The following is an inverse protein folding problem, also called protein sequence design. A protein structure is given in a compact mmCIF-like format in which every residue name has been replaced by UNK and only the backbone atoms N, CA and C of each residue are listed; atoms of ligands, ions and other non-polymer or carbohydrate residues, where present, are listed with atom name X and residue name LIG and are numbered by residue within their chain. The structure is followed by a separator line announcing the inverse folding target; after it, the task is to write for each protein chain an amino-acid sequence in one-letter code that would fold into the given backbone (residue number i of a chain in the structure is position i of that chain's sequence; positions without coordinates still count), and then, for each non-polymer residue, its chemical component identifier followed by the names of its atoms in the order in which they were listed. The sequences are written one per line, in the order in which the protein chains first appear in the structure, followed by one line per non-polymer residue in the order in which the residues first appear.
data_IF_484464579236
#
_entry.id   IF_484464579236
#
_cell.length_a   1.000
_cell.length_b   1.000
_cell.length_c   1.000
_cell.angle_alpha   90.00
_cell.angle_beta   90.00
_cell.angle_gamma   90.00
#
_symmetry.space_group_name_H-M   'P 1'
#
loop_
_entity.id
_entity.type
_entity.pdbx_description
1 polymer ?
#
# COMPACT_ATOMS: atom_id res chain seq x y z
N UNK A 1 -6.23 1.59 -25.26
CA UNK A 1 -5.94 1.38 -23.27
C UNK A 1 -7.01 0.01 -22.81
N UNK A 2 -6.18 -0.65 -22.39
CA UNK A 2 -6.82 -2.31 -22.41
C UNK A 2 -7.89 -1.61 -21.09
N UNK A 3 -9.53 -2.39 -21.09
CA UNK A 3 -9.75 -2.26 -20.18
C UNK A 3 -9.58 -3.04 -19.08
N UNK A 4 -9.95 -2.38 -18.11
CA UNK A 4 -9.46 -2.58 -16.19
C UNK A 4 -10.13 -3.96 -15.97
N UNK A 5 -10.88 -4.07 -16.55
CA UNK A 5 -11.61 -5.58 -16.53
C UNK A 5 -11.04 -6.79 -16.97
N UNK A 6 -10.25 -6.50 -18.10
CA UNK A 6 -9.73 -7.16 -18.54
C UNK A 6 -8.30 -7.42 -18.42
N UNK A 7 -7.62 -6.07 -17.65
CA UNK A 7 -6.33 -6.16 -16.99
C UNK A 7 -6.14 -7.28 -15.57
N UNK A 8 -6.87 -6.92 -15.03
CA UNK A 8 -7.60 -8.06 -13.62
C UNK A 8 -7.73 -9.36 -13.96
N UNK A 9 -8.76 -9.57 -15.15
CA UNK A 9 -8.67 -11.19 -15.82
C UNK A 9 -7.43 -11.90 -16.40
N UNK A 10 -6.78 -10.72 -17.37
CA UNK A 10 -5.02 -11.26 -17.79
C UNK A 10 -3.82 -11.40 -15.84
N UNK A 11 -4.29 -10.42 -15.23
CA UNK A 11 -3.74 -10.80 -13.66
C UNK A 11 -4.07 -11.85 -12.99
N UNK A 12 -5.09 -12.14 -13.09
CA UNK A 12 -5.67 -13.87 -12.55
C UNK A 12 -5.49 -14.80 -13.39
N UNK A 13 -5.66 -14.76 -14.73
CA UNK A 13 -4.68 -16.25 -15.02
C UNK A 13 -3.50 -15.62 -15.12
N UNK A 14 -1.94 -14.91 -15.29
CA UNK A 14 -1.20 -15.11 -15.18
C UNK A 14 -0.36 -15.65 -13.23
N UNK A 15 -1.80 -15.07 -12.27
CA UNK A 15 -1.21 -15.69 -10.79
C UNK A 15 -1.38 -17.02 -11.02
N UNK A 16 -2.47 -17.95 -11.79
CA UNK A 16 -2.79 -19.15 -11.99
C UNK A 16 -1.84 -20.48 -12.75
N UNK A 17 -0.54 -19.66 -13.18
CA UNK A 17 0.22 -19.67 -14.25
C UNK A 17 1.45 -20.09 -13.88
N UNK A 18 2.39 -18.75 -13.14
CA UNK A 18 2.95 -18.35 -12.63
C UNK A 18 3.47 -17.68 -11.50
N UNK A 19 4.48 -17.62 -10.37
CA UNK A 19 4.58 -16.59 -9.61
C UNK A 19 4.58 -15.14 -10.67
N UNK A 20 4.09 -14.54 -9.56
CA UNK A 20 4.06 -12.98 -9.91
C UNK A 20 4.93 -12.16 -9.17
N UNK A 21 5.65 -11.39 -9.77
CA UNK A 21 6.38 -10.19 -8.78
C UNK A 21 5.94 -9.15 -8.76
N UNK A 22 6.00 -8.79 -7.39
CA UNK A 22 5.62 -7.50 -6.97
C UNK A 22 6.80 -6.44 -7.31
N UNK A 23 7.20 -5.14 -6.63
CA UNK A 23 8.03 -4.65 -7.39
C UNK A 23 8.48 -4.21 -6.10
N UNK A 24 9.66 -3.41 -5.48
CA UNK A 24 10.37 -3.27 -4.35
C UNK A 24 10.19 -2.19 -3.33
N UNK A 25 11.39 -1.63 -2.48
CA UNK A 25 11.02 -0.63 -1.37
C UNK A 25 11.21 0.91 -1.91
N UNK A 26 10.10 1.44 -2.60
CA UNK A 26 10.11 2.87 -3.04
C UNK A 26 10.65 3.85 -2.18
N UNK A 27 10.67 3.36 -0.69
CA UNK A 27 11.20 4.35 0.31
C UNK A 27 12.92 4.15 0.58
N UNK A 28 13.46 3.23 -0.02
CA UNK A 28 14.87 2.86 0.26
C UNK A 28 15.64 3.44 -1.07
N UNK A 29 14.79 3.61 -2.33
CA UNK A 29 15.07 4.02 -3.21
C UNK A 29 14.86 5.77 -3.61
N UNK A 30 13.99 6.19 -2.72
CA UNK A 30 14.05 7.67 -2.42
C UNK A 30 14.89 8.28 -1.46
N UNK A 31 15.31 7.59 -0.58
CA UNK A 31 16.33 7.72 0.49
C UNK A 31 17.95 8.06 0.05
N UNK A 32 18.19 6.78 -1.17
CA UNK A 32 19.10 7.19 -1.84
C UNK A 32 19.72 8.56 -2.26
N UNK A 33 18.30 9.10 -2.67
CA UNK A 33 18.65 10.01 -3.83
C UNK A 33 19.28 11.70 -2.82
N UNK A 34 19.17 11.38 -1.40
CA UNK A 34 19.31 12.61 -0.06
C UNK A 34 18.31 13.67 -0.59
N UNK A 35 17.26 13.80 -0.89
CA UNK A 35 16.50 14.85 -1.50
C UNK A 35 16.56 15.80 -0.46
N UNK A 36 16.50 16.91 -1.05
CA UNK A 36 16.56 18.29 0.69
C UNK A 36 14.89 18.59 0.31
N UNK A 37 15.02 19.64 1.87
CA UNK A 37 13.60 19.98 1.94
C UNK A 37 12.54 21.08 0.79
N UNK A 38 13.57 21.64 -0.53
CA UNK A 38 13.15 22.46 -1.44
C UNK A 38 12.79 21.44 -2.50
N UNK A 39 13.42 20.11 -2.57
CA UNK A 39 13.31 18.83 -3.40
C UNK A 39 11.42 18.86 -2.93
N UNK A 40 11.33 18.24 -2.00
CA UNK A 40 9.79 18.07 -1.78
C UNK A 40 9.12 19.11 -2.03
N UNK A 41 8.85 20.29 -1.34
CA UNK A 41 8.29 21.17 -1.86
C UNK A 41 7.97 21.52 -3.63
N UNK A 42 9.26 21.22 -4.45
CA UNK A 42 8.70 21.75 -5.27
C UNK A 42 8.55 23.49 -5.99
N UNK A 43 8.07 23.70 -6.96
CA UNK A 43 7.55 24.91 -7.16
C UNK A 43 6.20 25.05 -6.49
N UNK A 44 5.51 24.36 -6.45
CA UNK A 44 4.07 23.78 -6.12
C UNK A 44 4.05 24.30 -4.61
N UNK A 45 4.80 24.37 -3.45
CA UNK A 45 4.74 24.27 -2.03
C UNK A 45 6.10 24.86 -1.54
N UNK A 46 6.83 25.64 -2.34
CA UNK A 46 7.92 26.46 -2.11
C UNK A 46 7.67 27.41 -0.92
N UNK A 47 6.84 28.13 -0.64
CA UNK A 47 6.08 28.47 0.13
C UNK A 47 5.32 28.29 1.47
N UNK A 48 5.16 27.01 1.40
CA UNK A 48 4.19 25.86 2.39
C UNK A 48 5.02 26.33 3.95
N UNK A 49 4.14 26.78 4.93
CA UNK A 49 4.17 26.88 5.92
C UNK A 49 4.92 25.70 6.97
N UNK A 50 5.26 24.62 6.80
CA UNK A 50 6.17 23.63 7.56
C UNK A 50 6.58 22.93 6.58
N UNK A 51 7.90 22.23 7.10
CA UNK A 51 8.47 21.11 6.23
C UNK A 51 7.77 20.02 6.62
N UNK A 52 7.54 19.93 5.00
CA UNK A 52 7.49 18.35 4.54
C UNK A 52 8.83 17.13 3.67
N UNK A 53 9.54 17.56 4.09
CA UNK A 53 10.46 16.42 4.10
C UNK A 53 10.35 15.27 4.86
N UNK A 54 10.35 13.90 4.11
CA UNK A 54 10.06 12.86 5.00
C UNK A 54 8.44 12.59 4.26
N UNK A 55 7.70 13.47 4.03
CA UNK A 55 6.26 13.28 2.81
C UNK A 55 6.68 12.59 1.58
N UNK A 56 7.19 11.23 2.00
CA UNK A 56 7.89 10.76 0.20
C UNK A 56 6.25 10.26 -0.34
N UNK A 57 4.90 10.44 -0.21
CA UNK A 57 3.87 10.43 -1.13
C UNK A 57 3.88 11.59 -2.15
N UNK A 58 4.41 12.74 -1.60
CA UNK A 58 3.93 14.14 -1.83
C UNK A 58 4.49 14.32 -3.56
N UNK A 59 6.30 13.15 -3.24
CA UNK A 59 6.79 13.42 -4.52
C UNK A 59 6.64 12.98 -5.64
N UNK A 60 5.14 12.36 -6.05
CA UNK A 60 4.02 12.07 -7.07
C UNK A 60 3.92 13.06 -7.52
N UNK A 61 3.74 14.73 -6.81
CA UNK A 61 3.11 16.02 -6.79
C UNK A 61 3.84 16.94 -7.68
N UNK A 62 5.02 16.25 -6.66
CA UNK A 62 6.03 17.60 -7.08
C UNK A 62 7.40 17.04 -7.77
N UNK A 63 7.51 16.02 -8.13
CA UNK A 63 8.73 15.27 -8.69
C UNK A 63 7.78 14.29 -9.36
N UNK A 64 6.71 13.92 -10.01
CA UNK A 64 6.45 13.08 -10.87
C UNK A 64 7.79 11.90 -11.79
N UNK A 65 8.45 12.61 -12.31
CA UNK A 65 9.34 11.88 -13.23
C UNK A 65 10.07 11.24 -12.61
N UNK A 66 10.79 11.60 -11.24
CA UNK A 66 11.55 10.47 -10.21
C UNK A 66 11.04 9.36 -9.78
N UNK A 67 9.37 9.69 -9.31
CA UNK A 67 8.83 8.19 -8.89
C UNK A 67 8.71 7.77 -10.02
N UNK A 68 8.35 8.23 -11.48
CA UNK A 68 7.82 6.87 -12.74
C UNK A 68 9.53 6.25 -12.89
N UNK A 69 10.64 7.26 -12.81
CA UNK A 69 11.69 6.63 -12.94
C UNK A 69 12.10 5.30 -12.42
N UNK A 70 11.78 5.40 -10.60
CA UNK A 70 11.92 4.52 -9.93
C UNK A 70 10.77 2.83 -10.28
N UNK A 71 9.43 3.65 -10.53
CA UNK A 71 8.32 2.37 -10.98
C UNK A 71 9.67 1.65 -12.10
N UNK A 72 9.81 2.29 -13.35
CA UNK A 72 10.28 1.64 -14.35
C UNK A 72 11.38 0.85 -14.09
N UNK A 73 12.32 1.44 -13.22
CA UNK A 73 13.16 0.46 -12.67
C UNK A 73 13.18 -1.35 -12.22
N UNK A 74 11.83 -0.87 -11.44
CA UNK A 74 11.16 -2.10 -10.73
C UNK A 74 10.93 -2.90 -11.98
N UNK A 75 10.30 -2.26 -12.59
CA UNK A 75 9.30 -3.18 -13.84
C UNK A 75 10.47 -3.43 -15.13
N UNK A 76 11.65 -2.81 -15.63
CA UNK A 76 12.30 -3.44 -16.13
C UNK A 76 13.41 -4.35 -15.73
N UNK A 77 13.35 -4.79 -14.51
CA UNK A 77 13.83 -5.64 -13.64
C UNK A 77 13.26 -7.05 -13.55
N UNK A 78 11.85 -6.71 -14.17
CA UNK A 78 10.85 -7.74 -14.10
C UNK A 78 10.30 -7.48 -13.16
N UNK A 79 9.34 -6.96 -12.60
CA UNK A 79 8.09 -6.67 -12.15
C UNK A 79 6.98 -6.82 -12.50
N UNK A 80 5.97 -7.48 -12.58
CA UNK A 80 4.48 -7.53 -12.98
C UNK A 80 3.93 -6.80 -12.05
N UNK A 81 3.83 -6.30 -11.36
CA UNK A 81 3.00 -5.14 -10.60
C UNK A 81 4.05 -4.53 -9.09
N UNK A 82 3.31 -3.35 -9.42
CA UNK A 82 4.09 -1.82 -8.86
C UNK A 82 2.91 -1.25 -7.84
N UNK A 83 3.23 -0.83 -6.99
CA UNK A 83 2.66 -0.21 -5.86
C UNK A 83 2.71 1.30 -6.44
N UNK A 84 1.60 1.82 -5.77
CA UNK A 84 2.04 3.27 -5.75
C UNK A 84 2.40 3.79 -4.52
N UNK A 85 3.04 4.79 -4.92
CA UNK A 85 3.53 6.00 -3.98
C UNK A 85 2.30 6.75 -2.71
N UNK A 86 2.01 5.89 -2.48
CA UNK A 86 0.79 6.12 -1.62
C UNK A 86 0.57 5.85 -0.43
N UNK A 87 1.75 5.46 0.56
CA UNK A 87 2.21 4.39 2.01
C UNK A 87 0.71 5.60 2.82
N UNK A 88 1.71 6.71 2.82
CA UNK A 88 0.80 7.68 4.01
C UNK A 88 -0.71 8.48 3.17
N UNK A 89 -1.31 8.52 2.13
CA UNK A 89 -2.34 9.20 1.49
C UNK A 89 -3.26 9.24 1.89
N UNK A 90 -3.58 8.47 3.57
CA UNK A 90 -4.46 9.59 3.95
C UNK A 90 -5.06 10.74 4.33
N UNK A 91 -6.27 11.22 4.37
CA UNK A 91 -6.21 12.19 5.40
C UNK A 91 -5.61 12.45 7.14
N UNK A 92 -5.78 11.49 7.58
CA UNK A 92 -5.32 11.22 9.09
C UNK A 92 -3.74 11.24 8.64
N UNK A 93 -2.49 10.43 8.15
CA UNK A 93 -1.58 10.40 8.09
C UNK A 93 -1.01 11.97 7.52
N UNK A 94 -1.72 12.85 6.62
CA UNK A 94 -1.26 13.74 5.77
C UNK A 94 -1.69 14.86 7.40
N UNK A 95 -2.56 14.84 8.07
CA UNK A 95 -2.44 15.78 9.11
C UNK A 95 -1.19 16.00 9.67
N UNK A 96 -0.27 15.49 10.06
CA UNK A 96 1.22 15.61 10.41
C UNK A 96 1.71 16.31 9.66
N UNK A 97 1.36 16.81 8.50
CA UNK A 97 2.04 18.13 7.38
C UNK A 97 1.06 18.97 6.98
N UNK A 98 0.05 18.57 7.65
CA UNK A 98 -1.34 19.76 7.79
C UNK A 98 -1.66 20.05 5.84
N UNK A 99 -1.47 18.32 5.31
CA UNK A 99 -1.87 18.59 3.95
C UNK A 99 -3.05 17.41 3.39
N UNK A 100 -3.93 17.50 4.35
CA UNK A 100 -5.45 16.48 4.47
C UNK A 100 -6.03 17.37 3.17
N UNK A 101 -5.97 18.17 2.82
CA UNK A 101 -6.92 18.93 1.66
C UNK A 101 -6.33 18.29 0.16
N UNK A 102 -4.90 17.89 0.72
CA UNK A 102 -4.50 17.85 -0.96
C UNK A 102 -4.63 16.02 -1.21
N UNK A 103 -5.09 15.35 -0.12
CA UNK A 103 -5.13 13.75 -0.02
C UNK A 103 -5.43 13.17 -1.85
N UNK A 104 -6.92 13.49 -2.12
CA UNK A 104 -7.06 13.35 -2.94
C UNK A 104 -6.75 13.14 -4.76
N UNK A 105 -6.30 14.62 -4.61
CA UNK A 105 -4.97 14.44 -5.49
C UNK A 105 -3.79 13.81 -5.69
N UNK A 106 -2.97 14.05 -4.24
CA UNK A 106 -2.30 13.02 -3.92
C UNK A 106 -2.09 11.86 -4.44
N UNK A 107 -3.57 11.21 -4.12
CA UNK A 107 -3.63 9.43 -4.26
C UNK A 107 -3.61 9.65 -5.96
N UNK A 108 -4.79 10.70 -6.62
CA UNK A 108 -4.54 10.72 -8.30
C UNK A 108 -3.69 10.52 -8.99
N UNK A 109 -2.13 11.14 -8.71
CA UNK A 109 -0.84 11.60 -8.76
C UNK A 109 -0.27 10.10 -8.89
N UNK A 110 -0.49 9.86 -7.75
CA UNK A 110 0.46 9.04 -7.81
C UNK A 110 0.10 7.69 -8.77
N UNK A 111 -0.93 7.20 -8.52
CA UNK A 111 -1.97 6.02 -9.26
C UNK A 111 -1.22 6.52 -11.19
N UNK A 112 -1.33 7.67 -11.22
CA UNK A 112 -0.98 8.27 -12.56
C UNK A 112 0.55 7.80 -12.98
N UNK A 113 1.13 8.25 -12.08
CA UNK A 113 2.56 8.12 -12.68
C UNK A 113 3.24 6.51 -12.35
N UNK A 114 2.40 5.66 -11.71
CA UNK A 114 2.56 4.69 -11.73
C UNK A 114 1.75 3.92 -13.28
N UNK A 115 0.67 4.12 -13.55
CA UNK A 115 0.10 3.53 -14.58
C UNK A 115 0.58 4.33 -15.88
N UNK A 116 1.17 5.32 -15.94
CA UNK A 116 2.58 6.07 -17.05
C UNK A 116 3.72 5.17 -17.28
N UNK A 117 3.83 4.53 -15.83
CA UNK A 117 5.47 3.92 -15.71
C UNK A 117 4.72 2.50 -17.08
N UNK A 118 4.06 1.64 -15.83
CA UNK A 118 3.70 0.70 -16.48
C UNK A 118 3.33 0.47 -18.24
N UNK A 119 2.71 1.50 -18.94
CA UNK A 119 2.45 1.79 -20.43
C UNK A 119 3.47 1.77 -20.93
N UNK A 120 4.69 2.66 -20.19
CA UNK A 120 6.01 3.09 -20.85
C UNK A 120 6.59 1.29 -21.22
N UNK A 121 6.74 1.00 -20.01
CA UNK A 121 7.13 -0.78 -20.06
C UNK A 121 6.67 -1.54 -20.72
N UNK A 122 5.11 -1.62 -20.69
CA UNK A 122 4.52 -2.81 -22.03
C UNK A 122 4.67 -2.18 -23.71
N UNK A 123 4.77 -0.80 -23.56
CA UNK A 123 5.68 -0.88 -25.07
C UNK A 123 7.26 -0.76 -25.23
N UNK A 124 8.01 -0.96 -24.71
CA UNK A 124 9.03 -1.43 -24.69
C UNK A 124 9.15 -3.19 -24.62
N UNK A 125 8.47 -3.94 -24.04
CA UNK A 125 8.46 -5.68 -23.93
C UNK A 125 7.20 -6.10 -24.22
N UNK A 126 6.67 -5.44 -24.20
CA UNK A 126 5.13 -6.42 -24.48
C UNK A 126 4.26 -6.92 -23.78
N UNK A 127 4.90 -7.06 -22.37
CA UNK A 127 4.69 -7.77 -21.42
C UNK A 127 3.43 -7.45 -20.62
N UNK A 128 2.27 -7.64 -20.29
CA UNK A 128 1.05 -6.77 -19.24
C UNK A 128 1.84 -6.57 -17.60
N UNK A 129 1.51 -5.18 -17.40
CA UNK A 129 1.95 -4.74 -15.99
C UNK A 129 0.59 -4.24 -15.13
N UNK A 130 1.04 -4.30 -14.39
CA UNK A 130 -0.04 -4.17 -13.13
C UNK A 130 0.23 -2.91 -11.95
N UNK A 131 -1.03 -2.07 -11.56
CA UNK A 131 -1.02 -1.51 -10.71
C UNK A 131 -1.32 -1.48 -9.28
N UNK A 132 -0.78 -1.98 -8.39
CA UNK A 132 -1.78 -1.69 -7.18
C UNK A 132 -2.07 -0.40 -6.52
N UNK A 133 -3.31 -0.25 -5.69
CA UNK A 133 -3.21 1.27 -4.81
C UNK A 133 -2.66 0.91 -3.37
N UNK A 134 -2.20 1.87 -3.12
CA UNK A 134 -1.61 1.49 -1.77
C UNK A 134 -2.35 2.26 -1.07
N UNK A 135 -2.81 1.50 0.59
CA UNK A 135 -3.66 1.70 1.21
C UNK A 135 -2.80 1.42 2.88
N UNK A 136 -1.86 2.17 3.20
CA UNK A 136 -0.72 1.82 4.56
C UNK A 136 -1.45 2.02 5.66
N UNK A 137 -0.82 1.56 6.74
CA UNK A 137 -1.41 1.98 8.06
C UNK A 137 -1.94 3.50 8.38
N UNK A 138 -2.87 4.16 9.32
CA UNK A 138 -2.76 5.22 9.51
C UNK A 138 -1.98 5.29 11.16
N UNK A 139 -1.51 6.61 11.55
CA UNK A 139 -0.56 7.12 12.28
C UNK A 139 -1.52 6.79 13.82
N UNK A 140 -2.72 6.40 13.50
CA UNK A 140 -3.97 6.35 14.73
C UNK A 140 -4.54 4.86 14.62
N UNK A 141 -4.39 4.35 15.80
CA UNK A 141 -5.20 2.74 15.95
C UNK A 141 -6.44 2.62 16.52
N UNK A 142 -7.66 2.14 16.11
CA UNK A 142 -8.53 1.84 17.03
C UNK A 142 -8.73 0.78 17.95
N UNK A 143 -7.59 -0.15 17.87
CA UNK A 143 -7.37 -1.12 18.80
C UNK A 143 -6.69 -1.00 19.94
N UNK A 144 -6.09 0.04 19.81
CA UNK A 144 -4.67 0.22 20.95
C UNK A 144 -5.08 1.87 21.14
N UNK A 145 -4.89 1.68 22.89
CA UNK A 145 -4.39 3.04 23.66
C UNK A 145 -2.89 3.92 23.18
N UNK A 146 -3.08 5.19 22.69
CA UNK A 146 -2.20 5.92 22.58
C UNK A 146 -2.10 6.52 24.61
N UNK A 147 -2.61 6.28 25.06
CA UNK A 147 -2.46 6.64 26.49
C UNK A 147 -2.11 5.64 27.44
N UNK A 148 -1.16 5.32 27.66
CA UNK A 148 -0.89 4.24 28.84
C UNK A 148 -1.64 4.62 30.50
N UNK A 149 -2.39 5.10 30.51
CA UNK A 149 -3.37 5.63 31.33
C UNK A 149 -4.73 5.49 31.48
N UNK A 150 -4.93 5.72 30.37
CA UNK A 150 -6.28 5.31 29.59
C UNK A 150 -6.41 4.06 28.91
N UNK A 151 -6.79 2.96 29.31
CA UNK A 151 -6.32 1.78 27.98
C UNK A 151 -7.80 1.80 27.50
N UNK A 152 -8.68 2.34 27.53
CA UNK A 152 -9.74 2.87 27.04
C UNK A 152 -9.97 3.66 25.81
N UNK A 153 -9.28 4.72 25.88
CA UNK A 153 -9.36 5.74 25.07
C UNK A 153 -8.91 5.21 23.64
N UNK A 154 -9.38 6.31 22.89
CA UNK A 154 -8.56 5.79 21.61
C UNK A 154 -9.02 7.01 20.81
N UNK A 155 -7.51 7.34 20.14
CA UNK A 155 -7.65 8.96 19.56
C UNK A 155 -8.53 8.51 17.65
N UNK A 156 -8.84 7.46 17.30
CA UNK A 156 -9.55 7.56 16.00
C UNK A 156 -10.74 6.92 16.31
N UNK A 157 -11.52 6.78 15.34
CA UNK A 157 -13.17 5.81 15.37
C UNK A 157 -12.55 4.82 13.89
N UNK A 158 -13.75 4.18 14.20
CA UNK A 158 -13.92 2.96 12.77
C UNK A 158 -14.57 3.93 11.94
N UNK A 159 -15.56 4.70 11.70
CA UNK A 159 -16.27 5.54 10.95
C UNK A 159 -15.30 6.63 10.30
N UNK A 160 -14.06 6.95 11.16
CA UNK A 160 -13.52 7.88 10.39
C UNK A 160 -12.35 8.07 9.44
N UNK A 161 -11.81 6.15 10.10
CA UNK A 161 -10.67 5.61 9.49
C UNK A 161 -11.75 5.13 7.91
N UNK A 162 -12.86 4.45 8.00
CA UNK A 162 -13.77 4.79 6.45
C UNK A 162 -13.19 5.52 5.91
N UNK A 163 -14.05 6.53 6.15
CA UNK A 163 -14.10 8.10 5.52
C UNK A 163 -12.63 8.21 4.92
N UNK A 164 -11.11 8.40 6.11
CA UNK A 164 -10.31 8.73 4.94
C UNK A 164 -9.77 7.15 4.29
N UNK A 165 -10.18 6.21 4.29
CA UNK A 165 -9.72 4.95 3.35
C UNK A 165 -10.61 5.09 2.01
N UNK A 166 -11.50 5.58 1.97
CA UNK A 166 -12.20 5.65 1.35
C UNK A 166 -12.85 6.55 0.11
N UNK A 167 -11.83 7.83 0.90
CA UNK A 167 -11.25 9.07 -0.09
C UNK A 167 -10.14 8.23 -0.89
N UNK A 168 -9.61 8.12 -0.02
CA UNK A 168 -7.92 7.23 -0.92
C UNK A 168 -8.24 6.40 -2.33
N UNK A 169 -9.33 5.43 -1.64
CA UNK A 169 -9.72 4.67 -2.91
C UNK A 169 -10.43 5.24 -3.90
N UNK A 170 -11.48 6.18 -3.75
CA UNK A 170 -11.70 6.81 -4.92
C UNK A 170 -10.77 6.99 -5.85
N UNK A 171 -10.01 7.79 -5.27
CA UNK A 171 -8.84 8.67 -6.15
C UNK A 171 -7.76 7.61 -6.77
N UNK A 172 -7.23 6.49 -5.75
CA UNK A 172 -6.09 5.97 -6.49
C UNK A 172 -7.09 4.93 -7.79
N UNK A 173 -8.81 4.29 -7.62
CA UNK A 173 -9.05 4.14 -8.79
C UNK A 173 -8.95 4.68 -10.01
N UNK A 174 -9.52 5.81 -9.63
CA UNK A 174 -10.15 7.54 -10.56
C UNK A 174 -8.58 7.36 -11.60
N UNK A 175 -7.51 7.46 -10.95
CA UNK A 175 -5.86 7.52 -11.21
C UNK A 175 -5.86 6.20 -12.25
N UNK A 176 -6.45 5.23 -12.00
CA UNK A 176 -6.19 4.26 -12.84
C UNK A 176 -5.67 2.46 -12.38
N UNK A 177 -5.30 2.57 -10.86
CA UNK A 177 -5.39 1.27 -10.44
C UNK A 177 -5.63 0.09 -10.96
N UNK A 178 -5.19 -1.25 -10.95
CA UNK A 178 -6.09 -2.10 -10.92
C UNK A 178 -6.56 -3.19 -9.67
N UNK A 179 -5.71 -3.27 -8.90
CA UNK A 179 -6.26 -3.88 -7.49
C UNK A 179 -5.80 -2.50 -6.43
N UNK A 180 -6.54 -3.33 -4.78
CA UNK A 180 -5.93 -2.40 -3.81
C UNK A 180 -5.32 -3.02 -3.33
N UNK A 181 -3.93 -2.55 -2.31
CA UNK A 181 -3.55 -3.79 -1.27
C UNK A 181 -3.42 -2.60 0.01
N UNK A 182 -4.04 -3.40 1.36
CA UNK A 182 -3.73 -2.89 2.29
C UNK A 182 -2.58 -3.33 3.02
N UNK A 183 -1.54 -2.77 3.16
CA UNK A 183 -0.54 -3.51 3.30
C UNK A 183 0.02 -3.16 5.04
N UNK A 184 1.08 -3.26 5.81
CA UNK A 184 1.85 -3.42 6.72
C UNK A 184 0.70 -3.39 8.05
N UNK A 185 0.02 -4.17 7.91
CA UNK A 185 -1.20 -4.81 9.13
C UNK A 185 -0.73 -4.84 10.21
N UNK A 186 -0.60 -4.16 10.98
CA UNK A 186 -0.83 -4.16 12.70
C UNK A 186 -1.88 -4.09 13.68
N UNK A 187 -2.71 -3.69 12.87
CA UNK A 187 -4.02 -3.49 13.61
C UNK A 187 -4.93 -4.09 12.99
N UNK A 188 -5.99 -5.21 12.97
CA UNK A 188 -6.98 -5.84 11.94
C UNK A 188 -8.08 -4.91 12.03
N UNK A 189 -8.46 -4.24 13.18
CA UNK A 189 -9.83 -3.49 13.12
C UNK A 189 -9.49 -2.28 12.51
N UNK A 190 -8.39 -1.89 12.01
CA UNK A 190 -7.67 -0.77 11.22
C UNK A 190 -8.02 -1.34 9.29
N UNK A 191 -7.70 -2.65 9.65
CA UNK A 191 -7.51 -2.86 8.18
C UNK A 191 -9.42 -3.54 8.23
N UNK A 192 -9.74 -3.75 8.95
CA UNK A 192 -11.64 -3.67 8.63
C UNK A 192 -12.34 -2.45 8.37
N UNK A 193 -11.47 -1.78 9.16
CA UNK A 193 -12.38 -0.52 7.84
C UNK A 193 -11.40 0.14 7.04
N UNK A 194 -10.33 0.05 6.41
CA UNK A 194 -9.91 0.05 4.81
C UNK A 194 -11.11 -1.08 4.12
N UNK A 195 -10.58 -2.40 4.88
CA UNK A 195 -11.67 -3.38 3.27
C UNK A 195 -13.22 -2.86 3.59
N UNK A 196 -13.60 -2.43 4.25
CA UNK A 196 -15.22 -2.10 4.59
C UNK A 196 -15.45 -0.96 3.49
N UNK A 197 -14.26 0.21 3.74
CA UNK A 197 -14.13 1.34 2.87
C UNK A 197 -14.06 0.65 1.64
N UNK A 198 -13.43 -0.39 0.57
CA UNK A 198 -13.36 -0.31 -0.58
C UNK A 198 -14.19 -1.52 -0.80
N UNK A 199 -14.62 -1.76 -0.54
CA UNK A 199 -16.17 -2.91 -0.70
C UNK A 199 -17.00 -1.92 -0.76
N UNK A 200 -17.27 -0.64 0.20
CA UNK A 200 -18.21 0.48 -0.07
C UNK A 200 -18.09 1.12 -1.42
N UNK A 201 -16.82 1.36 -1.77
CA UNK A 201 -16.76 2.18 -3.33
C UNK A 201 -16.66 1.06 -4.08
N UNK A 202 -16.04 -0.14 -3.96
CA UNK A 202 -16.87 -1.18 -5.13
C UNK A 202 -18.05 -1.28 -5.56
N UNK A 203 -19.02 -0.76 -4.65
CA UNK A 203 -20.39 -0.82 -4.89
C UNK A 203 -20.67 0.16 -5.57
N UNK A 204 -20.10 1.65 -5.41
CA UNK A 204 -20.60 2.77 -5.73
C UNK A 204 -19.97 2.55 -6.84
N UNK A 205 -18.30 2.09 -7.52
CA UNK A 205 -18.02 2.53 -8.99
C UNK A 205 -19.11 0.95 -9.50
N UNK A 206 -19.57 -0.28 -9.10
CA UNK A 206 -20.20 -0.74 -9.81
C UNK A 206 -19.37 -2.03 -10.98
N UNK A 207 -17.93 -1.92 -10.23
CA UNK A 207 -17.07 -2.93 -10.62
C UNK A 207 -16.45 -3.79 -9.62
N UNK A 208 -15.20 -4.80 -9.94
CA UNK A 208 -15.19 -5.42 -9.33
C UNK A 208 -13.63 -4.82 -8.49
N UNK A 209 -13.28 -4.77 -7.75
CA UNK A 209 -11.66 -4.01 -6.99
C UNK A 209 -11.42 -5.02 -5.82
N UNK A 210 -10.53 -5.91 -6.68
CA UNK A 210 -9.42 -6.95 -6.18
C UNK A 210 -8.82 -6.57 -5.06
N UNK A 211 -8.86 -7.18 -3.53
CA UNK A 211 -8.34 -6.91 -2.22
C UNK A 211 -7.05 -7.75 -2.37
N UNK A 212 -5.79 -6.77 -1.80
CA UNK A 212 -4.82 -8.08 -1.74
C UNK A 212 -4.25 -7.42 0.15
N UNK A 213 -4.13 -8.41 0.79
CA UNK A 213 -3.83 -8.17 2.14
C UNK A 213 -2.45 -8.43 2.86
N UNK A 214 -1.56 -7.67 3.19
CA UNK A 214 -0.61 -7.76 4.16
C UNK A 214 -0.46 -7.59 5.53
N UNK A 215 0.17 -8.41 6.23
CA UNK A 215 -0.22 -7.94 7.62
C UNK A 215 1.85 -8.18 8.10
N UNK A 216 1.92 -7.33 9.28
CA UNK A 216 3.32 -7.02 9.91
C UNK A 216 3.64 -8.15 10.71
N UNK A 217 4.47 -8.67 11.08
CA UNK A 217 4.98 -9.58 12.34
C UNK A 217 5.77 -8.42 13.10
N UNK A 218 5.06 -7.75 14.30
CA UNK A 218 6.38 -6.81 14.61
C UNK A 218 7.02 -7.42 15.30
N UNK A 219 7.18 -8.90 16.04
CA UNK A 219 8.67 -9.15 16.84
C UNK A 219 8.20 -10.66 17.26
N UNK A 220 9.56 -11.38 17.81
CA UNK A 220 10.14 -12.77 17.62
C UNK A 220 8.91 -13.79 18.12
N UNK A 221 7.67 -12.66 18.76
CA UNK A 221 6.66 -13.99 19.71
C UNK A 221 5.74 -14.00 18.50
N UNK A 222 5.95 -13.59 16.40
CA UNK A 222 5.22 -13.87 15.68
C UNK A 222 3.41 -13.98 15.67
N UNK A 223 3.34 -12.14 16.92
CA UNK A 223 2.27 -11.57 16.94
C UNK A 223 2.41 -10.09 15.79
N UNK A 224 1.25 -9.31 15.52
CA UNK A 224 1.07 -8.24 15.03
C UNK A 224 1.13 -7.41 16.24
N UNK A 225 1.10 -6.48 15.90
CA UNK A 225 1.05 -5.39 17.21
C UNK A 225 -0.46 -5.37 18.53
N UNK A 226 -1.34 -5.49 17.35
CA UNK A 226 -2.74 -6.32 18.20
C UNK A 226 -3.04 -7.05 19.34
N UNK A 227 -1.78 -7.80 18.57
CA UNK A 227 -1.69 -9.39 19.61
C UNK A 227 -1.65 -10.63 19.21
N UNK A 228 -2.34 -10.48 17.66
CA UNK A 228 -2.80 -11.92 16.84
C UNK A 228 -1.91 -12.71 16.11
N UNK A 229 -1.86 -13.69 16.29
CA UNK A 229 -1.21 -14.46 15.35
C UNK A 229 -1.56 -14.79 13.78
N UNK A 230 -0.52 -14.98 12.99
CA UNK A 230 -0.54 -15.13 11.49
C UNK A 230 -2.04 -15.95 11.41
N UNK A 231 -2.41 -16.93 11.92
CA UNK A 231 -3.56 -17.62 11.59
C UNK A 231 -4.81 -16.91 12.16
N UNK A 232 -4.79 -16.01 13.52
CA UNK A 232 -5.50 -15.05 14.08
C UNK A 232 -5.47 -13.90 13.00
N UNK A 233 -4.89 -13.60 12.75
CA UNK A 233 -4.80 -12.71 11.50
C UNK A 233 -5.26 -12.96 10.60
N UNK A 234 -5.07 -13.96 9.72
CA UNK A 234 -6.05 -14.22 8.58
C UNK A 234 -7.27 -14.37 8.91
N UNK A 235 -8.18 -15.18 10.09
CA UNK A 235 -9.66 -15.32 10.16
C UNK A 235 -10.19 -14.13 10.59
N UNK A 236 -8.88 -12.97 11.01
CA UNK A 236 -9.52 -11.80 11.09
C UNK A 236 -9.88 -11.04 10.14
N UNK A 237 -9.33 -11.08 8.76
CA UNK A 237 -9.80 -10.28 7.60
C UNK A 237 -9.99 -11.47 6.35
N UNK A 238 -10.16 -13.05 6.57
CA UNK A 238 -10.78 -13.88 5.38
C UNK A 238 -11.98 -13.37 5.31
N UNK A 239 -12.95 -13.14 5.71
CA UNK A 239 -13.95 -12.42 5.01
C UNK A 239 -14.13 -11.74 4.25
N UNK A 240 -12.92 -10.62 4.03
CA UNK A 240 -12.90 -10.21 2.60
C UNK A 240 -12.72 -10.34 0.93
N UNK A 241 -12.97 -12.02 1.14
CA UNK A 241 -11.78 -13.30 0.21
C UNK A 241 -11.33 -12.36 -0.57
N UNK A 242 -9.81 -11.81 -0.01
CA UNK A 242 -8.73 -11.20 -0.81
C UNK A 242 -7.95 -12.08 -1.86
N UNK A 243 -7.59 -10.99 -2.77
CA UNK A 243 -6.60 -12.13 -4.20
C UNK A 243 -5.65 -12.52 -3.96
N UNK A 244 -5.24 -11.73 -2.55
CA UNK A 244 -3.85 -12.51 -1.85
C UNK A 244 -4.10 -12.12 -0.51
N UNK A 245 -3.68 -12.93 0.55
CA UNK A 245 -2.66 -12.41 1.80
C UNK A 245 -1.42 -12.45 1.86
N UNK A 246 -0.28 -11.61 2.86
CA UNK A 246 0.55 -12.38 3.09
C UNK A 246 1.38 -11.42 3.77
N UNK A 247 2.74 -11.46 4.07
CA UNK A 247 3.16 -10.57 5.24
C UNK A 247 4.29 -9.55 4.49
N UNK A 248 4.82 -8.26 5.50
CA UNK A 248 5.51 -7.65 5.14
C UNK A 248 6.51 -7.22 5.83
N UNK A 249 7.84 -6.38 5.51
CA UNK A 249 8.15 -5.81 6.39
C UNK A 249 8.83 -6.30 7.61
N UNK A 250 9.09 -5.58 8.75
CA UNK A 250 9.51 -5.67 10.10
C UNK A 250 10.68 -7.07 9.97
N UNK A 251 10.78 -7.97 9.66
CA UNK A 251 11.33 -9.43 9.39
C UNK A 251 12.20 -9.79 8.06
N UNK A 252 13.23 -10.58 8.52
CA UNK A 252 13.77 -10.61 7.03
C UNK A 252 13.60 -11.90 6.54
N UNK A 253 13.93 -12.33 5.10
CA UNK A 253 13.26 -13.64 4.68
C UNK A 253 13.40 -15.38 5.57
N UNK A 254 13.96 -15.17 6.43
CA UNK A 254 14.26 -16.52 7.11
C UNK A 254 13.78 -16.15 8.34
N UNK A 255 13.25 -15.42 8.88
CA UNK A 255 12.61 -14.82 9.99
C UNK A 255 11.28 -15.19 9.84
N UNK A 256 10.58 -14.43 8.49
CA UNK A 256 9.09 -14.46 8.03
C UNK A 256 8.77 -15.95 7.17
N UNK A 257 9.77 -17.00 7.09
CA UNK A 257 9.60 -18.11 6.41
C UNK A 257 8.58 -19.72 7.11
N UNK A 258 8.42 -19.30 8.72
CA UNK A 258 7.56 -20.16 9.08
C UNK A 258 6.30 -19.42 9.28
N UNK A 259 6.02 -18.09 9.09
CA UNK A 259 4.55 -17.34 9.10
C UNK A 259 4.13 -17.61 7.46
N UNK A 260 4.61 -17.68 6.78
CA UNK A 260 4.49 -17.60 5.19
C UNK A 260 4.06 -18.82 5.62
N UNK A 261 5.06 -20.04 5.47
CA UNK A 261 4.59 -21.46 5.46
C UNK A 261 2.87 -21.86 6.03
N UNK A 262 2.87 -21.29 7.03
CA UNK A 262 1.56 -21.80 8.07
C UNK A 262 0.64 -20.76 7.33
N UNK A 263 0.58 -19.58 6.68
CA UNK A 263 -0.42 -18.95 5.91
C UNK A 263 -0.71 -20.03 4.79
N UNK A 264 0.49 -19.87 4.16
CA UNK A 264 -0.04 -21.24 2.75
C UNK A 264 -0.68 -22.47 3.13
N UNK A 265 -0.74 -22.82 4.38
CA UNK A 265 -1.21 -24.14 4.91
C UNK A 265 -2.97 -23.60 4.89
N UNK A 266 -3.31 -22.54 5.69
CA UNK A 266 -4.27 -21.98 6.20
C UNK A 266 -5.45 -21.62 5.64
N UNK A 267 -5.05 -21.01 4.36
CA UNK A 267 -5.59 -19.89 3.75
C UNK A 267 -6.18 -20.18 1.98
N UNK A 268 -7.29 -20.17 1.65
CA UNK A 268 -7.36 -20.54 0.65
C UNK A 268 -7.45 -19.40 -1.20
N UNK A 269 -6.26 -18.65 -0.27
CA UNK A 269 -6.30 -17.30 -1.69
C UNK A 269 -4.53 -17.50 -1.59
N UNK A 270 -3.92 -16.56 -2.73
CA UNK A 270 -2.65 -16.58 -3.31
C UNK A 270 -2.24 -16.19 -2.16
N UNK A 271 -0.57 -16.27 -2.20
CA UNK A 271 0.28 -16.13 -0.61
C UNK A 271 0.85 -15.10 -1.45
N UNK A 272 1.46 -14.03 -0.06
CA UNK A 272 2.27 -12.95 -0.60
C UNK A 272 3.24 -12.88 0.26
N UNK A 273 4.49 -12.15 -0.08
CA UNK A 273 5.88 -12.46 0.52
C UNK A 273 6.45 -11.03 0.47
N UNK A 274 6.55 -10.09 0.95
CA UNK A 274 7.29 -8.82 0.93
C UNK A 274 8.53 -8.22 2.28
N UNK A 275 9.70 -9.18 2.01
CA UNK A 275 10.66 -9.57 3.39
C UNK A 275 11.50 -7.98 3.50
N UNK A 276 12.11 -7.37 4.44
CA UNK A 276 13.12 -6.46 4.75
C UNK A 276 14.21 -7.72 3.62
N UNK A 277 15.38 -6.68 3.28
CA UNK A 277 16.46 -7.48 2.87
C UNK A 277 17.19 -7.28 3.96
N UNK A 278 17.25 -6.97 5.12
CA UNK A 278 18.06 -6.96 6.25
C UNK A 278 18.29 -5.07 6.34
N UNK A 279 18.82 -5.15 7.16
CA UNK A 279 19.46 -3.79 7.83
C UNK A 279 20.31 -2.98 6.99
N UNK A 280 20.29 -1.49 6.66
CA UNK A 280 21.68 -1.02 5.48
C UNK A 280 22.61 -1.04 6.36
N UNK A 281 23.58 -1.73 5.95
CA UNK A 281 24.84 -1.72 6.41
C UNK A 281 25.32 -0.31 6.63
N UNK A 282 26.20 0.16 7.42
CA UNK A 282 26.65 1.07 7.98
C UNK A 282 27.75 1.52 6.55
#
# INVERSE_FOLDING_TARGET
MTDRTQRIQTLRKILSERIVVLDGAMGTMIQNLNLTEEDFRGERFADYHMDIKGNNDILAMTKPELIRDIHLAFLRQGADIIETNSFNATTIAQADYDMQEHVTELNLACAKVAREACEIAEQEDGKPRFVTGVLGPTNRTASISPDVNDPGYRNTSFDELVIAYKQATHALLEGGVDTILIETIFDTLNAKAAIFAVKEVEQEVGYEVPIQLSGTITDASGRTLSGQTTEAFYNAVAHAEPLSIGLNCALGPQELRPYVQELSRVCETYVSIHPNAGLPNE
#
